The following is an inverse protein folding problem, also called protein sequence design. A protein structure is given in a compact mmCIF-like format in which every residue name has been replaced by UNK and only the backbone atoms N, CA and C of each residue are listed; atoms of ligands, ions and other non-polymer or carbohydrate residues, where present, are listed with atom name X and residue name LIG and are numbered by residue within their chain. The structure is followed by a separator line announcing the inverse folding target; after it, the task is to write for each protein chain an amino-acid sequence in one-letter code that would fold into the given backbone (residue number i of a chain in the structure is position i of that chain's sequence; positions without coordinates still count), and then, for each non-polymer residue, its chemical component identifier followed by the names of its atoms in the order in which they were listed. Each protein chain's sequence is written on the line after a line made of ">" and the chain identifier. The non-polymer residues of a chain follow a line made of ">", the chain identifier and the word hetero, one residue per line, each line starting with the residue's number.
data_IF_320929892282
#
_entry.id   IF_320929892282
#
_cell.length_a   1.000
_cell.length_b   1.000
_cell.length_c   1.000
_cell.angle_alpha   90.00
_cell.angle_beta   90.00
_cell.angle_gamma   90.00
#
_symmetry.space_group_name_H-M   'P 1'
#
loop_
_entity.id
_entity.type
_entity.pdbx_description
1 polymer ?
#
# COMPACT_ATOMS: atom_id res chain seq x y z
N UNK A 1 -15.61 20.68 -9.08
CA UNK A 1 -15.16 20.07 -7.91
C UNK A 1 -13.83 19.79 -7.80
N UNK A 2 -13.66 18.88 -8.25
CA UNK A 2 -12.57 18.34 -8.59
C UNK A 2 -11.35 19.68 -8.51
N UNK A 3 -11.75 20.52 -9.44
CA UNK A 3 -10.87 21.65 -10.14
C UNK A 3 -10.57 22.01 -8.99
N UNK A 4 -11.85 22.25 -7.71
CA UNK A 4 -11.49 23.13 -7.07
C UNK A 4 -11.33 23.17 -5.55
N UNK A 5 -10.52 21.63 -5.44
CA UNK A 5 -10.05 20.83 -4.61
C UNK A 5 -8.28 20.56 -5.25
N UNK A 6 -8.66 21.04 -6.51
CA UNK A 6 -7.08 20.91 -7.39
C UNK A 6 -6.36 19.49 -7.31
N UNK A 7 -7.65 18.76 -7.24
CA UNK A 7 -7.82 17.29 -7.41
C UNK A 7 -7.92 16.31 -8.91
N UNK A 8 -6.84 15.50 -9.54
CA UNK A 8 -7.85 15.55 -10.76
C UNK A 8 -8.78 13.94 -10.61
N UNK A 9 -9.32 14.48 -11.81
CA UNK A 9 -10.89 13.51 -12.43
C UNK A 9 -10.38 12.81 -13.19
N UNK A 10 -11.30 11.44 -13.40
CA UNK A 10 -11.00 10.37 -14.34
C UNK A 10 -12.09 9.86 -14.41
N UNK A 11 -13.27 9.61 -14.98
CA UNK A 11 -14.57 9.10 -15.69
C UNK A 11 -13.89 7.51 -16.01
N UNK A 12 -14.27 6.54 -15.12
CA UNK A 12 -13.83 4.95 -15.27
C UNK A 12 -15.22 4.06 -15.27
N UNK A 13 -14.79 2.74 -16.18
CA UNK A 13 -15.87 1.96 -15.91
C UNK A 13 -15.71 0.52 -16.57
N UNK A 14 -15.77 0.21 -14.50
CA UNK A 14 -15.27 -1.58 -14.43
C UNK A 14 -15.60 -2.39 -15.11
N UNK A 15 -17.02 -2.25 -15.51
CA UNK A 15 -17.62 -2.98 -16.46
C UNK A 15 -17.27 -3.37 -17.77
N UNK A 16 -16.53 -2.07 -18.30
CA UNK A 16 -16.26 -2.02 -19.63
C UNK A 16 -14.74 -1.82 -19.63
N UNK A 17 -14.11 -1.68 -18.21
CA UNK A 17 -12.73 -1.93 -18.46
C UNK A 17 -12.24 -0.64 -18.94
N UNK A 18 -12.94 0.80 -19.19
CA UNK A 18 -12.67 1.83 -19.37
C UNK A 18 -11.87 2.78 -18.35
N UNK A 19 -10.44 3.14 -18.55
CA UNK A 19 -9.98 4.26 -17.95
C UNK A 19 -9.52 3.38 -16.52
N UNK A 20 -9.08 2.01 -16.19
CA UNK A 20 -9.12 1.18 -15.05
C UNK A 20 -7.83 1.32 -14.89
N UNK A 21 -7.38 1.15 -15.63
CA UNK A 21 -5.45 0.72 -15.67
C UNK A 21 -4.89 2.04 -15.85
N UNK A 22 -5.15 2.86 -16.67
CA UNK A 22 -4.61 4.80 -16.31
C UNK A 22 -5.49 5.18 -14.88
N UNK A 23 -6.03 4.71 -14.47
CA UNK A 23 -6.57 4.96 -12.84
C UNK A 23 -5.62 4.87 -12.17
N UNK A 24 -5.18 3.74 -12.08
CA UNK A 24 -4.25 3.12 -11.45
C UNK A 24 -2.55 3.71 -11.59
N UNK A 25 -2.43 4.33 -12.81
CA UNK A 25 -1.03 4.45 -13.32
C UNK A 25 -1.26 6.35 -12.49
N UNK A 26 -1.87 6.45 -13.30
CA UNK A 26 -2.40 8.08 -12.71
C UNK A 26 -2.21 8.31 -10.92
N UNK A 27 -2.75 7.31 -10.14
CA UNK A 27 -2.55 7.44 -8.51
C UNK A 27 -1.15 6.74 -8.34
N UNK A 28 -0.76 6.15 -8.95
CA UNK A 28 0.26 5.53 -8.93
C UNK A 28 2.10 6.90 -8.69
N UNK A 29 2.01 7.66 -10.05
CA UNK A 29 2.59 8.63 -10.75
C UNK A 29 2.86 9.36 -9.69
N UNK A 30 1.54 10.14 -9.15
CA UNK A 30 1.02 11.18 -8.35
C UNK A 30 1.61 10.79 -6.60
N UNK A 31 1.11 9.77 -6.54
CA UNK A 31 2.24 9.21 -5.32
C UNK A 31 3.20 9.25 -5.31
N UNK A 32 4.45 9.01 -5.97
CA UNK A 32 5.55 9.28 -6.21
C UNK A 32 6.07 10.68 -6.33
N UNK A 33 5.18 11.29 -7.45
CA UNK A 33 5.47 12.55 -7.82
C UNK A 33 5.80 13.90 -6.21
N UNK A 34 4.92 12.70 -5.23
CA UNK A 34 4.78 13.60 -3.95
C UNK A 34 5.63 13.53 -3.08
N UNK A 35 5.92 11.98 -2.76
CA UNK A 35 6.88 11.02 -2.18
C UNK A 35 8.44 11.76 -2.78
N UNK A 36 8.47 11.96 -3.80
CA UNK A 36 10.19 12.71 -4.20
C UNK A 36 10.90 11.32 -4.42
N UNK A 37 11.95 11.32 -5.30
CA UNK A 37 13.44 10.52 -5.14
C UNK A 37 14.11 10.05 -3.86
N UNK A 38 13.27 8.90 -3.87
CA UNK A 38 14.14 7.99 -2.22
C UNK A 38 12.74 7.52 -1.28
N UNK A 39 11.83 7.66 -1.28
CA UNK A 39 10.48 7.71 -0.38
C UNK A 39 9.89 6.25 -0.79
N UNK A 40 10.30 5.64 -2.49
CA UNK A 40 9.87 4.54 -3.12
C UNK A 40 10.80 3.42 -2.59
N UNK A 41 12.20 3.77 -2.52
CA UNK A 41 13.48 2.91 -2.47
C UNK A 41 13.50 2.69 -1.11
N UNK A 42 12.87 2.32 -0.13
CA UNK A 42 13.79 1.74 1.37
C UNK A 42 12.47 1.97 2.57
N UNK A 43 11.26 1.59 2.01
CA UNK A 43 10.08 1.08 3.63
C UNK A 43 11.02 -0.04 4.20
N UNK A 44 11.94 -0.59 4.28
CA UNK A 44 12.68 -1.68 4.92
C UNK A 44 13.02 -1.36 6.05
N UNK A 45 12.77 -0.12 6.97
CA UNK A 45 13.41 0.51 8.14
C UNK A 45 12.18 0.69 9.11
N UNK A 46 10.88 0.05 9.20
CA UNK A 46 10.57 -0.65 10.10
C UNK A 46 10.54 -2.00 10.47
N UNK A 47 11.05 -1.89 11.78
CA UNK A 47 11.46 -3.08 12.47
C UNK A 47 10.19 -4.09 12.56
N UNK A 48 9.51 -4.77 11.59
CA UNK A 48 8.58 -5.80 11.59
C UNK A 48 8.97 -6.75 12.02
N UNK A 49 8.81 -7.23 13.24
CA UNK A 49 9.16 -8.36 13.82
C UNK A 49 8.69 -9.81 13.21
N UNK A 50 8.73 -10.01 12.42
CA UNK A 50 8.09 -11.48 11.65
C UNK A 50 7.88 -12.42 12.80
N UNK A 51 6.95 -12.60 13.27
CA UNK A 51 6.30 -13.87 14.08
C UNK A 51 6.18 -14.96 13.36
N UNK A 52 6.68 -15.54 13.62
CA UNK A 52 6.69 -17.17 12.72
C UNK A 52 6.35 -18.04 14.17
N UNK A 53 5.09 -17.88 14.50
CA UNK A 53 4.64 -18.94 16.18
C UNK A 53 4.53 -20.51 15.26
N UNK A 54 5.41 -20.94 15.99
CA UNK A 54 5.26 -22.84 15.83
C UNK A 54 4.32 -22.97 17.19
N UNK A 55 3.11 -23.83 17.10
CA UNK A 55 2.50 -24.78 17.97
C UNK A 55 3.33 -24.63 19.06
N UNK A 56 2.55 -24.60 20.21
CA UNK A 56 3.08 -24.90 21.58
C UNK A 56 3.09 -26.31 22.15
N UNK A 57 4.11 -26.81 21.96
CA UNK A 57 3.65 -28.48 22.55
C UNK A 57 3.63 -28.21 23.94
N UNK A 58 2.35 -28.90 24.37
CA UNK A 58 1.86 -28.54 25.65
C UNK A 58 2.93 -29.89 26.15
N UNK A 59 4.21 -29.86 26.89
CA UNK A 59 4.69 -29.93 27.69
C UNK A 59 4.53 -29.25 29.27
N UNK A 60 4.07 -29.93 30.15
CA UNK A 60 3.44 -29.49 31.57
C UNK A 60 4.27 -28.77 32.58
N UNK A 61 4.48 -27.87 32.87
CA UNK A 61 5.03 -27.62 33.89
C UNK A 61 6.05 -26.81 34.55
N UNK A 62 6.31 -25.51 33.69
CA UNK A 62 7.30 -24.58 34.16
C UNK A 62 7.29 -23.25 34.16
N UNK A 63 7.36 -22.54 35.40
CA UNK A 63 7.22 -21.26 35.13
C UNK A 63 8.41 -20.27 34.37
N UNK A 64 7.77 -19.32 33.61
CA UNK A 64 7.91 -19.16 32.65
C UNK A 64 7.00 -17.75 32.56
#
# INVERSE_FOLDING_TARGET
>A
FADSLGIPFLETSAKNATNVEQSFMTMAAEIKKRMGPGATAGGAEKSNVKIQSTPVKQSGGGCC
#
